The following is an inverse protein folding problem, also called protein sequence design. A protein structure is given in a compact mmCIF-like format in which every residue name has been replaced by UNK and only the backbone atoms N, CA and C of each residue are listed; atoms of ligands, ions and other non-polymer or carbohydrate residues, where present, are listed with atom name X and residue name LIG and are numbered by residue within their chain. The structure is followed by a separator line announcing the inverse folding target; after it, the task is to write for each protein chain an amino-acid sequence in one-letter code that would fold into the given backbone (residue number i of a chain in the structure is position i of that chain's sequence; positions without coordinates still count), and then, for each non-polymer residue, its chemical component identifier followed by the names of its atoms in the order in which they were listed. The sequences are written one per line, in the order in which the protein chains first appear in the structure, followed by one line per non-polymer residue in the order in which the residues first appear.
data_IF_221810919663
#
_entry.id   IF_221810919663
#
_cell.length_a   1.000
_cell.length_b   1.000
_cell.length_c   1.000
_cell.angle_alpha   90.00
_cell.angle_beta   90.00
_cell.angle_gamma   90.00
#
_symmetry.space_group_name_H-M   'P 1'
#
loop_
_entity.id
_entity.type
_entity.pdbx_description
1 polymer ?
#
# COMPACT_ATOMS: atom_id res chain seq x y z
N UNK A 1 9.14 6.00 16.49
CA UNK A 1 9.74 6.84 15.83
C UNK A 1 9.05 6.84 13.60
N UNK A 2 9.04 5.19 13.30
CA UNK A 2 8.41 5.14 12.04
C UNK A 2 7.23 5.60 11.86
N UNK A 3 6.77 5.97 12.55
CA UNK A 3 5.02 6.51 12.67
C UNK A 3 4.79 7.57 11.92
N UNK A 4 6.26 8.32 11.20
CA UNK A 4 6.03 9.66 9.99
C UNK A 4 6.82 9.52 9.57
N UNK A 5 7.16 8.31 8.92
CA UNK A 5 7.90 8.14 7.96
C UNK A 5 6.37 7.44 6.97
N UNK A 6 5.94 8.08 5.72
CA UNK A 6 5.27 7.52 4.69
C UNK A 6 5.58 6.87 3.38
N UNK A 7 4.94 5.99 3.08
CA UNK A 7 5.65 5.24 1.73
C UNK A 7 4.75 5.78 0.74
N UNK A 8 5.53 6.40 -0.28
CA UNK A 8 4.84 7.35 -1.45
C UNK A 8 4.82 6.24 -3.06
N UNK A 9 3.79 5.73 -3.44
CA UNK A 9 3.92 4.65 -4.62
C UNK A 9 3.11 5.63 -5.73
N UNK A 10 4.05 6.09 -6.69
CA UNK A 10 3.24 6.99 -7.87
C UNK A 10 3.61 6.12 -8.84
N UNK A 11 2.26 6.59 -9.50
CA UNK A 11 1.35 5.47 -11.14
C UNK A 11 1.96 4.17 -11.24
N UNK A 12 1.35 3.43 -9.48
CA UNK A 12 1.20 2.04 -9.83
C UNK A 12 0.33 1.43 -10.43
N UNK A 13 1.10 0.64 -11.49
CA UNK A 13 0.50 -0.10 -12.65
C UNK A 13 -0.18 -1.42 -12.25
N UNK A 14 0.51 -2.17 -11.61
CA UNK A 14 0.44 -3.73 -11.17
C UNK A 14 -0.50 -3.31 -9.63
N UNK A 15 -2.17 -4.19 -9.42
CA UNK A 15 -2.42 -3.22 -7.88
C UNK A 15 -1.57 -4.50 -7.29
N UNK A 16 -0.90 -5.65 -7.88
CA UNK A 16 -0.30 -6.74 -6.87
C UNK A 16 1.28 -5.91 -5.75
N UNK A 17 1.60 -5.02 -6.70
CA UNK A 17 3.24 -4.22 -6.03
C UNK A 17 2.26 -3.29 -4.93
N UNK A 18 1.04 -2.84 -4.77
CA UNK A 18 0.54 -2.31 -3.51
C UNK A 18 0.39 -3.53 -2.24
N UNK A 19 0.12 -4.09 -2.61
CA UNK A 19 -0.21 -5.26 -1.73
C UNK A 19 1.43 -5.92 -1.08
N UNK A 20 2.08 -6.16 -2.08
CA UNK A 20 3.47 -6.77 -1.62
C UNK A 20 4.07 -5.77 -0.75
N UNK A 21 4.00 -4.32 -1.39
CA UNK A 21 4.43 -3.49 -0.72
C UNK A 21 4.07 -2.90 0.50
N UNK A 22 2.82 -3.20 0.96
CA UNK A 22 2.11 -3.50 2.06
C UNK A 22 2.40 -3.91 3.28
N UNK A 23 2.48 -5.10 2.76
CA UNK A 23 3.29 -6.34 3.43
C UNK A 23 4.97 -6.36 3.93
N UNK A 24 5.90 -5.88 3.09
CA UNK A 24 7.19 -5.55 3.53
C UNK A 24 6.81 -4.20 4.13
N UNK A 25 6.25 -3.31 4.55
CA UNK A 25 5.86 -2.21 5.44
C UNK A 25 5.54 -2.40 6.65
N UNK A 26 4.51 -4.03 6.57
CA UNK A 26 4.58 -4.26 7.95
C UNK A 26 5.25 -4.72 9.12
N UNK A 27 5.99 -5.90 8.13
CA UNK A 27 6.90 -6.53 8.53
C UNK A 27 8.37 -5.44 9.37
N UNK A 28 8.31 -4.32 8.62
CA UNK A 28 9.11 -2.94 8.95
C UNK A 28 8.36 -2.37 9.87
N UNK A 29 7.47 -2.42 10.61
CA UNK A 29 7.04 -1.52 11.52
C UNK A 29 6.78 -0.49 11.29
N UNK A 30 6.60 0.46 9.48
CA UNK A 30 5.57 1.02 8.53
C UNK A 30 4.30 0.93 8.85
N UNK A 31 3.54 1.77 8.63
CA UNK A 31 1.77 2.13 8.37
C UNK A 31 1.21 2.93 7.64
N UNK A 32 2.22 3.83 7.29
CA UNK A 32 1.22 4.83 6.19
C UNK A 32 1.42 4.89 4.72
N UNK A 33 0.69 4.24 4.25
CA UNK A 33 0.80 4.05 2.74
C UNK A 33 -0.31 5.36 2.09
N UNK A 34 1.01 5.76 0.97
CA UNK A 34 0.06 7.16 -0.02
C UNK A 34 0.03 6.54 -1.39
N UNK A 35 -0.89 6.43 -1.76
CA UNK A 35 -0.77 6.10 -3.62
C UNK A 35 -0.84 7.48 -4.23
N UNK A 36 -0.45 7.59 -5.50
CA UNK A 36 -0.70 8.81 -5.99
C UNK A 36 -0.74 8.09 -7.60
N UNK A 37 -1.75 8.38 -8.49
CA UNK A 37 -2.34 7.88 -9.78
C UNK A 37 -2.44 6.49 -9.73
N UNK A 38 -2.73 5.77 -9.23
CA UNK A 38 -2.58 4.23 -9.21
C UNK A 38 -3.47 3.64 -10.34
N UNK A 39 -2.90 2.73 -11.52
CA UNK A 39 -3.51 2.48 -12.10
C UNK A 39 -4.79 1.89 -11.95
N UNK A 40 -5.15 0.86 -10.83
CA UNK A 40 -5.85 0.38 -10.76
C UNK A 40 -6.00 -0.13 -9.25
N UNK A 41 -7.11 0.78 -8.96
CA UNK A 41 -6.76 0.51 -7.04
C UNK A 41 -8.49 1.60 -6.90
N UNK A 42 -9.37 0.82 -6.16
CA UNK A 42 -8.86 -0.03 -4.82
C UNK A 42 -9.23 -1.43 -6.06
N UNK A 43 -8.19 -2.91 -5.73
CA UNK A 43 -8.44 -3.85 -6.54
C UNK A 43 -8.11 -5.26 -5.37
N UNK A 44 -8.69 -6.40 -5.69
CA UNK A 44 -8.32 -7.26 -4.68
C UNK A 44 -7.71 -7.96 -5.26
N UNK A 45 -6.58 -8.05 -5.96
CA UNK A 45 -4.96 -8.40 -6.37
C UNK A 45 -4.18 -7.54 -4.97
N UNK A 46 -4.43 -6.48 -4.68
CA UNK A 46 -3.74 -5.59 -3.76
C UNK A 46 -4.16 -6.05 -2.30
N UNK A 47 -5.17 -6.49 -1.97
CA UNK A 47 -5.26 -6.87 -1.23
C UNK A 47 -4.81 -8.42 -0.43
N UNK A 48 -4.86 -9.28 -1.54
CA UNK A 48 -4.68 -11.03 -1.87
C UNK A 48 -2.92 -10.77 -1.61
N UNK A 49 -2.57 -9.54 -2.12
CA UNK A 49 -0.80 -9.78 -2.36
C UNK A 49 -0.64 -9.20 -0.62
N UNK A 50 -1.40 -8.54 0.30
CA UNK A 50 -1.00 -7.93 1.30
C UNK A 50 -1.01 -8.95 2.17
N UNK A 51 -2.11 -9.89 2.39
CA UNK A 51 -1.84 -11.40 3.32
C UNK A 51 -1.94 -10.80 5.02
N UNK A 52 -1.18 -10.48 5.38
CA UNK A 52 -1.82 -9.73 7.12
C UNK A 52 -1.45 -8.06 6.99
N UNK A 53 -0.99 -7.44 6.02
CA UNK A 53 -1.60 -6.49 5.70
C UNK A 53 -2.48 -5.72 5.43
N UNK A 54 -3.34 -6.14 5.05
CA UNK A 54 -4.75 -5.87 4.29
C UNK A 54 -4.79 -4.50 4.87
N UNK A 55 -4.81 -4.30 6.24
CA UNK A 55 -5.50 -3.16 6.74
C UNK A 55 -4.33 -1.47 6.09
N UNK A 56 -3.25 -1.99 5.73
CA UNK A 56 -2.42 -0.60 5.36
C UNK A 56 -2.73 -0.45 3.80
N UNK A 57 -3.63 -1.83 3.08
CA UNK A 57 -4.21 -1.54 1.79
C UNK A 57 -5.09 -0.49 2.23
N UNK A 58 -6.10 -1.20 3.08
CA UNK A 58 -7.57 -0.80 3.15
C UNK A 58 -7.46 1.06 3.84
N UNK A 59 -6.61 1.33 4.37
CA UNK A 59 -6.17 2.78 4.92
C UNK A 59 -5.39 3.15 4.27
N UNK A 60 -4.54 2.89 2.87
CA UNK A 60 -4.16 3.80 2.31
C UNK A 60 -4.80 5.36 1.85
N UNK A 61 -3.98 6.29 1.80
CA UNK A 61 -3.96 7.44 1.21
C UNK A 61 -4.30 7.56 -0.04
N UNK A 62 -5.14 7.84 -1.04
CA UNK A 62 -5.28 7.65 -2.67
C UNK A 62 -5.62 9.23 -2.97
N UNK A 63 -4.72 9.75 -3.95
CA UNK A 63 -4.60 11.12 -4.61
C UNK A 63 -4.63 11.04 -5.99
N UNK A 64 -5.62 11.72 -6.82
CA UNK A 64 -5.24 11.61 -8.16
C UNK A 64 -4.02 12.62 -8.59
#
# INVERSE_FOLDING_TARGET
MLDRIRIVMVETTHPGNIGAAARAMKTMGLHRLLLVRPAHFPHGQADRLAVSAVDLVQHAQCHA
#
